data_IF_326558291306
#
_entry.id   IF_326558291306
#
_cell.length_a   1.000
_cell.length_b   1.000
_cell.length_c   1.000
_cell.angle_alpha   90.00
_cell.angle_beta   90.00
_cell.angle_gamma   90.00
#
_symmetry.space_group_name_H-M   'P 1'
#
loop_
_entity.id
_entity.type
_entity.pdbx_description
1 polymer ?
#
# COMPACT_ATOMS: atom_id res chain seq x y z
N UNK A 1 0.81 29.45 25.82
CA UNK A 1 -0.01 29.06 24.55
C UNK A 1 -0.14 29.95 22.88
N UNK A 2 0.54 29.11 22.28
CA UNK A 2 0.80 29.53 20.58
C UNK A 2 -0.20 29.96 19.87
N UNK A 3 -0.01 31.18 19.07
CA UNK A 3 -0.69 31.54 18.08
C UNK A 3 -1.42 30.65 16.99
N UNK A 4 -2.13 29.82 17.07
CA UNK A 4 -3.12 29.07 16.01
C UNK A 4 -2.65 28.46 15.07
N UNK A 5 -1.22 28.21 14.74
CA UNK A 5 -0.72 28.20 14.07
C UNK A 5 -0.14 26.66 14.14
N UNK A 6 -0.62 25.58 13.34
CA UNK A 6 0.18 23.89 12.78
C UNK A 6 1.21 24.01 13.13
N UNK A 7 2.12 23.47 13.87
CA UNK A 7 3.69 23.25 13.66
C UNK A 7 3.94 22.05 14.19
N UNK A 8 5.17 21.27 13.36
CA UNK A 8 5.73 20.01 13.78
C UNK A 8 5.97 20.42 14.63
N UNK A 9 5.61 19.19 15.40
CA UNK A 9 6.15 18.46 17.01
C UNK A 9 7.74 17.75 16.84
N UNK A 10 8.83 18.32 17.01
CA UNK A 10 10.11 17.34 16.76
C UNK A 10 9.82 16.50 17.57
N UNK A 11 9.45 16.41 18.79
CA UNK A 11 9.43 15.33 20.22
C UNK A 11 8.33 14.06 19.74
N UNK A 12 7.83 13.97 18.37
CA UNK A 12 7.06 12.93 17.77
C UNK A 12 8.22 12.17 16.89
N UNK A 13 8.49 10.85 16.96
CA UNK A 13 9.20 10.28 16.53
C UNK A 13 8.00 10.13 14.53
N UNK A 14 8.88 10.45 13.76
CA UNK A 14 8.68 9.86 12.39
C UNK A 14 8.21 8.19 11.93
N UNK A 15 6.96 8.25 11.23
CA UNK A 15 6.25 7.16 11.37
C UNK A 15 6.03 6.86 9.09
N UNK A 16 6.03 5.55 9.42
CA UNK A 16 5.31 5.35 7.73
C UNK A 16 4.03 4.41 8.30
N UNK A 17 2.89 5.29 7.46
CA UNK A 17 1.67 4.97 7.78
C UNK A 17 1.10 4.90 6.31
N UNK A 18 -0.31 3.76 6.34
CA UNK A 18 -0.56 3.62 5.21
C UNK A 18 -1.68 4.69 5.22
N UNK A 19 -1.87 5.28 4.29
CA UNK A 19 -2.61 6.92 4.30
C UNK A 19 -4.24 6.52 3.49
N UNK A 20 -3.66 6.18 2.50
CA UNK A 20 -5.13 5.60 1.83
C UNK A 20 -4.60 4.35 1.02
N UNK A 21 -5.58 3.78 -0.08
CA UNK A 21 -6.18 2.99 -0.69
C UNK A 21 -7.06 3.23 -2.39
N UNK A 22 -6.37 2.28 -3.01
CA UNK A 22 -6.72 1.94 -4.29
C UNK A 22 -6.92 0.45 -4.61
N UNK A 23 -8.14 0.52 -5.01
CA UNK A 23 -8.68 -1.18 -5.45
C UNK A 23 -8.28 -0.54 -7.06
N UNK A 24 -7.97 -1.62 -7.76
CA UNK A 24 -7.69 -1.08 -9.32
C UNK A 24 -8.88 -2.46 -9.91
N UNK A 25 -9.42 -1.50 -10.77
CA UNK A 25 -10.49 -2.43 -11.50
C UNK A 25 -9.50 -3.18 -12.93
N UNK A 26 -8.74 -1.50 -13.63
CA UNK A 26 -8.24 -2.51 -14.75
C UNK A 26 -6.64 -1.86 -14.64
N UNK A 27 -5.62 -2.56 -14.77
CA UNK A 27 -4.55 -2.26 -15.31
C UNK A 27 -4.89 -2.26 -17.09
N UNK A 28 -4.23 -0.82 -17.77
CA UNK A 28 -4.18 -0.55 -19.18
C UNK A 28 -3.18 -0.51 -19.54
N UNK A 29 -2.44 -0.69 -20.24
CA UNK A 29 -1.10 -0.46 -21.07
C UNK A 29 -1.42 0.91 -22.11
N UNK A 30 -0.58 2.14 -21.83
CA UNK A 30 -1.31 3.66 -22.54
C UNK A 30 -1.20 3.10 -24.04
N UNK A 31 -0.12 2.06 -24.62
CA UNK A 31 0.49 2.64 -25.74
C UNK A 31 -0.39 1.73 -26.70
N UNK A 32 -1.39 0.59 -26.14
CA UNK A 32 -2.28 -0.47 -26.96
C UNK A 32 -3.31 -0.53 -26.41
N UNK A 33 -4.49 0.69 -25.73
CA UNK A 33 -5.63 0.97 -25.36
C UNK A 33 -6.16 1.33 -26.36
N UNK A 34 -7.34 1.05 -26.12
CA UNK A 34 -8.61 1.76 -27.45
C UNK A 34 -8.85 3.57 -27.25
N UNK A 35 -7.98 4.28 -27.57
CA UNK A 35 -8.19 5.67 -27.24
C UNK A 35 -9.51 6.42 -27.34
N UNK A 36 -10.37 6.12 -28.11
CA UNK A 36 -11.83 6.03 -28.33
C UNK A 36 -12.66 5.78 -26.87
N UNK A 37 -12.27 4.68 -26.37
CA UNK A 37 -13.07 4.21 -25.49
C UNK A 37 -12.57 4.83 -23.85
N UNK A 38 -11.50 5.39 -23.89
CA UNK A 38 -10.46 6.05 -23.14
C UNK A 38 -10.20 7.50 -23.08
N UNK A 39 -11.18 8.37 -24.04
CA UNK A 39 -10.57 9.80 -24.43
C UNK A 39 -11.18 10.75 -23.03
N UNK A 40 -11.81 10.19 -22.25
CA UNK A 40 -11.95 10.95 -20.87
C UNK A 40 -10.85 11.12 -20.61
N UNK A 41 -9.41 10.06 -20.73
CA UNK A 41 -8.56 9.99 -19.79
C UNK A 41 -7.56 10.74 -20.30
N UNK A 42 -7.67 10.97 -21.68
CA UNK A 42 -6.76 11.84 -22.33
C UNK A 42 -5.67 13.20 -21.99
N UNK A 43 -6.00 13.94 -20.80
CA UNK A 43 -5.39 14.75 -19.91
C UNK A 43 -4.39 14.60 -19.04
N UNK A 44 -4.33 13.09 -19.05
CA UNK A 44 -3.78 12.37 -18.21
C UNK A 44 -2.16 12.80 -18.89
N UNK A 45 -0.89 12.55 -17.97
CA UNK A 45 0.74 13.10 -18.42
C UNK A 45 0.95 11.39 -19.47
N UNK A 46 0.22 10.45 -19.01
CA UNK A 46 0.94 9.39 -19.32
C UNK A 46 0.43 8.99 -20.69
N UNK A 47 -0.51 10.17 -21.43
CA UNK A 47 -0.74 9.86 -22.89
C UNK A 47 0.03 11.03 -23.51
N UNK A 48 0.33 11.62 -23.26
CA UNK A 48 1.37 13.12 -23.99
C UNK A 48 3.26 12.47 -23.58
N UNK A 49 3.51 11.37 -23.35
CA UNK A 49 5.02 10.27 -23.25
C UNK A 49 4.81 10.51 -24.82
N UNK A 50 6.16 9.62 -25.35
CA UNK A 50 6.46 8.94 -26.18
C UNK A 50 6.21 7.33 -25.58
N UNK A 51 6.47 6.49 -26.80
CA UNK A 51 5.70 4.71 -26.61
C UNK A 51 6.78 4.44 -25.16
N UNK A 52 6.44 3.67 -23.98
CA UNK A 52 7.45 2.52 -23.59
C UNK A 52 6.56 2.06 -22.57
N UNK A 53 6.80 0.46 -22.45
CA UNK A 53 6.07 -0.86 -22.43
C UNK A 53 5.92 -1.07 -20.96
N UNK A 54 6.32 0.28 -19.88
CA UNK A 54 6.32 0.61 -18.36
C UNK A 54 5.11 1.19 -18.35
N UNK A 55 4.36 1.74 -19.44
CA UNK A 55 3.44 3.41 -19.42
C UNK A 55 2.07 2.44 -19.60
N UNK A 56 1.24 2.59 -17.83
CA UNK A 56 0.36 2.17 -17.23
C UNK A 56 -0.54 2.56 -16.92
N UNK A 57 -1.78 2.82 -17.22
CA UNK A 57 -3.06 3.39 -15.94
C UNK A 57 -3.72 2.47 -15.69
N UNK A 58 -3.53 2.85 -14.23
CA UNK A 58 -4.45 1.85 -13.20
C UNK A 58 -5.99 2.56 -13.21
N UNK A 59 -6.91 1.83 -13.87
CA UNK A 59 -8.21 2.42 -12.99
C UNK A 59 -8.76 1.79 -12.10
N UNK A 60 -9.56 2.33 -10.79
CA UNK A 60 -9.61 2.29 -9.36
C UNK A 60 -11.41 1.80 -9.66
N UNK A 61 -11.49 0.80 -9.08
CA UNK A 61 -12.80 0.48 -8.85
C UNK A 61 -13.41 1.39 -8.27
N UNK A 62 -15.08 1.60 -8.16
CA UNK A 62 -15.96 2.92 -7.98
C UNK A 62 -16.03 2.13 -6.27
N UNK A 63 -16.32 0.98 -6.18
CA UNK A 63 -16.76 0.88 -4.72
C UNK A 63 -15.78 -0.64 -4.63
N UNK A 64 -15.42 -0.23 -3.09
CA UNK A 64 -14.50 -1.86 -2.78
C UNK A 64 -15.29 -2.73 -2.91
N UNK A 65 -14.18 -4.07 -3.10
CA UNK A 65 -15.30 -5.27 -3.87
C UNK A 65 -13.84 -6.14 -2.91
N UNK A 66 -14.22 -6.03 -1.40
CA UNK A 66 -13.37 -7.17 -0.71
C UNK A 66 -14.69 -7.53 0.47
N UNK A 67 -14.85 -8.99 0.40
CA UNK A 67 -16.23 -9.84 0.82
C UNK A 67 -16.22 -9.54 2.20
N UNK A 68 -15.08 -8.84 3.53
CA UNK A 68 -15.65 -8.93 4.68
C UNK A 68 -16.11 -7.05 4.82
N UNK A 69 -16.09 -6.20 3.23
CA UNK A 69 -16.45 -4.72 3.64
C UNK A 69 -17.45 -4.58 2.50
N UNK A 70 -17.64 -5.46 2.05
CA UNK A 70 -18.85 -5.32 0.75
C UNK A 70 -20.08 -4.42 0.86
N UNK A 71 -20.56 -4.85 2.02
CA UNK A 71 -21.42 -4.39 2.82
C UNK A 71 -21.68 -2.53 3.02
N UNK A 72 -20.36 -2.48 2.88
CA UNK A 72 -19.96 -1.07 4.08
C UNK A 72 -20.43 0.21 2.85
N UNK A 73 -20.62 -0.23 1.37
CA UNK A 73 -20.59 0.99 0.78
C UNK A 73 -19.30 1.38 0.31
N UNK A 74 -18.33 1.24 0.84
CA UNK A 74 -16.83 1.91 0.58
C UNK A 74 -16.77 2.48 -0.51
N UNK A 75 -15.81 3.78 -0.69
CA UNK A 75 -15.75 3.93 -2.43
C UNK A 75 -14.03 3.11 -2.87
N UNK A 76 -13.79 3.10 -3.50
CA UNK A 76 -12.64 1.80 -3.83
C UNK A 76 -11.17 2.67 -4.31
N UNK A 77 -11.55 3.62 -3.96
CA UNK A 77 -10.38 4.49 -3.91
C UNK A 77 -10.60 5.70 -2.73
N UNK A 78 -9.50 6.24 -1.87
CA UNK A 78 -9.81 7.19 -0.74
C UNK A 78 -8.96 7.29 0.06
N UNK A 79 -8.76 8.00 1.42
CA UNK A 79 -7.60 8.22 1.90
C UNK A 79 -8.40 7.98 3.63
N UNK A 80 -7.51 7.39 4.54
CA UNK A 80 -7.96 7.71 5.47
C UNK A 80 -7.90 8.89 6.67
N UNK A 81 -8.71 9.49 7.13
CA UNK A 81 -8.94 10.83 7.77
C UNK A 81 -8.25 11.03 9.20
N UNK A 82 -8.57 9.63 9.58
CA UNK A 82 -8.38 9.71 10.95
C UNK A 82 -6.84 8.17 11.30
N UNK A 83 -6.43 9.11 12.11
CA UNK A 83 -4.67 7.84 12.35
C UNK A 83 -5.32 6.47 13.48
N UNK A 84 -4.45 5.44 13.10
CA UNK A 84 -5.05 4.08 13.93
C UNK A 84 -3.83 3.55 13.67
N UNK A 85 -3.51 3.17 14.74
CA UNK A 85 -2.57 1.81 15.13
C UNK A 85 -2.68 0.93 14.01
N UNK A 86 -3.69 0.12 13.54
CA UNK A 86 -3.76 -0.67 12.37
C UNK A 86 -3.07 -0.13 11.16
N UNK A 87 -3.01 1.31 10.96
CA UNK A 87 -2.61 1.65 9.58
C UNK A 87 -0.69 2.10 9.77
N UNK A 88 -0.09 2.21 10.99
CA UNK A 88 1.02 2.05 11.31
C UNK A 88 1.96 1.01 10.55
N UNK A 89 3.25 1.12 9.71
CA UNK A 89 4.12 0.55 9.48
C UNK A 89 4.83 0.68 10.39
N UNK A 90 5.63 1.63 10.56
CA UNK A 90 7.04 1.72 11.42
C UNK A 90 6.58 0.81 13.06
N UNK A 91 7.53 0.08 13.51
CA UNK A 91 7.46 -0.51 14.56
C UNK A 91 7.85 0.60 15.93
N UNK A 92 7.00 0.57 16.91
CA UNK A 92 7.29 1.46 17.86
C UNK A 92 8.25 1.60 18.59
N UNK A 93 8.97 2.68 19.08
CA UNK A 93 10.15 3.59 19.55
C UNK A 93 11.96 3.14 18.17
N UNK A 94 11.59 1.91 17.19
CA UNK A 94 12.26 2.42 15.83
C UNK A 94 12.54 3.16 15.23
N UNK A 95 13.75 3.23 14.66
CA UNK A 95 13.81 3.93 13.41
C UNK A 95 12.52 3.78 12.25
N UNK A 96 12.29 4.57 11.72
CA UNK A 96 11.77 4.74 10.05
C UNK A 96 11.60 3.39 9.14
N UNK A 97 12.88 2.69 9.48
CA UNK A 97 13.07 1.75 8.01
C UNK A 97 12.75 0.14 8.85
N UNK A 98 12.21 0.21 10.34
CA UNK A 98 11.69 -0.75 10.90
C UNK A 98 10.18 -0.82 10.87
N UNK A 99 9.91 -1.80 9.87
CA UNK A 99 8.55 -2.13 9.82
C UNK A 99 8.11 -3.03 10.78
N UNK A 100 6.51 -3.13 11.49
CA UNK A 100 5.81 -4.29 12.18
C UNK A 100 4.92 -4.44 10.80
N UNK A 101 4.89 -5.63 10.42
CA UNK A 101 3.84 -6.19 10.20
C UNK A 101 3.19 -7.53 10.22
N UNK A 102 1.84 -7.88 9.97
CA UNK A 102 1.27 -8.97 10.28
C UNK A 102 2.30 -10.11 9.99
N UNK A 103 2.47 -11.43 10.88
CA UNK A 103 2.86 -12.43 11.27
C UNK A 103 2.99 -13.32 10.01
N UNK A 104 1.88 -13.56 8.79
CA UNK A 104 1.80 -14.22 7.72
C UNK A 104 2.44 -13.65 6.80
N UNK A 105 3.11 -12.50 6.71
CA UNK A 105 3.88 -11.68 5.91
C UNK A 105 5.42 -12.56 5.59
N UNK A 106 5.79 -12.68 7.25
CA UNK A 106 6.92 -13.19 7.15
C UNK A 106 7.72 -14.72 5.74
N UNK A 107 8.52 -14.85 5.25
CA UNK A 107 8.95 -15.75 4.52
C UNK A 107 8.73 -16.76 4.58
N UNK A 108 8.32 -17.59 4.14
CA UNK A 108 8.23 -19.22 4.31
C UNK A 108 8.85 -19.58 3.04
N UNK A 109 9.27 -20.77 3.43
CA UNK A 109 10.79 -21.76 2.51
C UNK A 109 11.69 -21.04 2.00
N UNK A 110 12.27 -19.75 2.69
CA UNK A 110 13.07 -19.11 2.05
C UNK A 110 13.18 -18.05 1.26
N UNK A 111 11.45 -17.58 1.27
CA UNK A 111 10.75 -17.11 -0.54
C UNK A 111 10.17 -16.14 0.46
N UNK A 112 10.81 -14.55 0.20
CA UNK A 112 9.91 -13.44 0.33
C UNK A 112 8.10 -13.05 -0.30
N UNK A 113 7.65 -12.60 -0.06
CA UNK A 113 6.51 -12.14 -0.47
C UNK A 113 6.55 -10.81 -1.38
N UNK A 114 7.06 -10.03 -0.50
CA UNK A 114 7.65 -8.44 -0.58
C UNK A 114 8.84 -8.60 -1.62
N UNK A 115 8.04 -7.65 -2.58
CA UNK A 115 9.54 -6.86 -3.43
C UNK A 115 11.12 -6.26 -3.08
N UNK A 116 11.92 -6.62 -3.33
CA UNK A 116 13.33 -5.83 -3.20
C UNK A 116 13.68 -6.26 -1.48
N UNK A 117 13.30 -7.23 -1.30
CA UNK A 117 13.22 -8.03 0.75
C UNK A 117 13.46 -9.37 0.41
N UNK A 118 14.46 -10.15 -0.43
CA UNK A 118 14.66 -11.50 -0.98
C UNK A 118 16.04 -11.77 0.67
N UNK A 119 16.26 -10.73 0.74
CA UNK A 119 17.46 -11.15 2.02
C UNK A 119 16.80 -10.93 3.61
N UNK A 120 16.63 -12.73 3.53
CA UNK A 120 16.15 -13.31 4.68
C UNK A 120 16.68 -12.44 6.05
N UNK A 121 17.94 -12.21 6.10
CA UNK A 121 18.61 -11.60 7.39
C UNK A 121 17.80 -9.81 7.93
N UNK A 122 16.97 -9.68 6.99
CA UNK A 122 16.60 -8.44 7.35
C UNK A 122 14.94 -8.61 7.87
N UNK A 123 14.36 -9.72 7.91
CA UNK A 123 12.96 -10.27 8.53
C UNK A 123 13.53 -10.93 9.96
N UNK A 124 12.66 -10.76 10.54
CA UNK A 124 12.87 -11.19 12.19
C UNK A 124 11.18 -11.65 12.34
N UNK A 125 11.29 -12.93 12.47
CA UNK A 125 10.00 -13.41 12.85
C UNK A 125 9.94 -13.52 14.34
N UNK A 126 8.52 -12.96 14.94
CA UNK A 126 8.10 -12.99 16.23
C UNK A 126 6.57 -13.45 16.47
N UNK A 127 6.51 -13.48 17.67
CA UNK A 127 5.31 -14.34 18.23
C UNK A 127 4.14 -14.16 17.35
N UNK A 128 3.48 -13.02 17.23
CA UNK A 128 2.51 -12.26 17.02
C UNK A 128 2.58 -11.48 15.85
N UNK A 129 3.91 -11.21 14.88
CA UNK A 129 4.79 -10.28 14.20
C UNK A 129 5.28 -10.31 13.47
N UNK A 130 5.78 -9.82 12.23
CA UNK A 130 7.03 -9.98 12.18
C UNK A 130 7.52 -8.74 11.77
N UNK A 131 9.39 -8.35 12.29
CA UNK A 131 9.69 -6.91 11.81
C UNK A 131 10.52 -7.10 10.91
N UNK A 132 10.63 -5.93 10.12
CA UNK A 132 11.01 -6.18 8.67
C UNK A 132 11.86 -4.63 8.58
N UNK A 133 13.47 -4.99 8.32
CA UNK A 133 14.24 -3.83 7.88
C UNK A 133 14.10 -3.26 6.43
N UNK A 134 13.34 -2.29 6.56
CA UNK A 134 13.25 -2.01 4.90
C UNK A 134 14.30 -1.69 4.41
N UNK A 135 14.02 -1.42 2.74
CA UNK A 135 15.42 -0.62 2.02
C UNK A 135 14.60 0.47 1.88
N UNK A 136 15.36 1.61 1.48
CA UNK A 136 15.36 2.97 0.73
C UNK A 136 14.91 2.96 -0.92
N UNK A 137 15.07 1.65 -1.31
CA UNK A 137 14.93 1.68 -2.44
C UNK A 137 13.42 1.42 -2.94
N UNK A 138 13.18 2.32 -4.46
CA UNK A 138 11.85 1.77 -4.97
C UNK A 138 10.76 2.73 -4.57
N UNK A 139 10.02 3.36 -5.41
CA UNK A 139 8.94 4.38 -4.80
C UNK A 139 7.23 3.24 -4.55
N UNK A 140 7.48 2.20 -4.52
CA UNK A 140 6.81 0.69 -4.42
C UNK A 140 7.11 -0.52 -3.78
N UNK A 141 6.57 -0.85 -3.05
CA UNK A 141 6.38 -2.13 -2.75
C UNK A 141 5.27 -2.96 -3.12
N UNK A 142 5.65 -4.51 -3.83
CA UNK A 142 4.59 -5.00 -4.35
C UNK A 142 4.77 -6.29 -3.49
N UNK A 143 3.34 -6.94 -2.40
CA UNK A 143 3.70 -7.89 -1.72
C UNK A 143 2.51 -9.00 -2.38
N UNK A 144 3.34 -10.25 -3.28
CA UNK A 144 2.22 -11.16 -3.40
C UNK A 144 1.64 -12.15 -2.41
N UNK A 145 0.18 -12.01 -2.37
CA UNK A 145 -0.95 -12.23 -1.36
C UNK A 145 -1.86 -13.82 -2.20
N UNK A 146 -1.44 -14.36 -3.00
CA UNK A 146 -1.98 -15.81 -3.94
C UNK A 146 -2.44 -16.95 -3.28
N UNK A 147 -1.33 -16.95 -2.65
CA UNK A 147 -1.64 -18.02 -1.35
C UNK A 147 -1.99 -18.07 0.02
N UNK A 148 -2.38 -16.19 -0.07
CA UNK A 148 -2.90 -16.03 1.55
C UNK A 148 -4.07 -15.53 1.24
N UNK A 149 -5.08 -15.20 0.28
CA UNK A 149 -6.19 -15.06 0.21
C UNK A 149 -7.18 -14.30 1.42
N UNK A 150 -6.91 -15.24 2.53
CA UNK A 150 -8.01 -15.06 3.95
C UNK A 150 -7.17 -13.98 4.63
N UNK A 151 -5.79 -14.15 4.95
CA UNK A 151 -5.13 -13.53 6.26
C UNK A 151 -4.76 -11.91 5.59
N UNK A 152 -4.82 -11.97 3.92
CA UNK A 152 -4.81 -10.82 3.09
C UNK A 152 -5.97 -9.78 3.37
N UNK A 153 -6.93 -10.78 2.97
CA UNK A 153 -8.42 -9.64 2.96
C UNK A 153 -8.37 -9.55 4.34
N UNK A 154 -8.25 -10.30 5.60
CA UNK A 154 -8.36 -9.87 7.02
C UNK A 154 -7.58 -8.64 7.40
N UNK A 155 -6.45 -8.76 7.01
CA UNK A 155 -5.35 -7.41 7.13
C UNK A 155 -6.19 -6.17 6.41
N UNK A 156 -6.58 -6.02 5.64
CA UNK A 156 -6.88 -5.18 4.60
C UNK A 156 -8.34 -4.90 5.59
N UNK A 157 -9.20 -5.56 5.92
CA UNK A 157 -10.37 -5.56 6.20
C UNK A 157 -10.20 -4.48 7.70
N UNK A 158 -8.87 -4.60 8.34
CA UNK A 158 -8.32 -4.28 9.65
C UNK A 158 -7.71 -2.88 9.23
N UNK A 159 -7.64 -2.16 8.16
CA UNK A 159 -7.27 -1.09 7.56
C UNK A 159 -8.38 0.08 8.16
N UNK A 160 -9.37 -0.34 7.97
CA UNK A 160 -10.69 0.25 7.97
C UNK A 160 -11.66 0.33 9.30
N UNK A 161 -10.52 -0.68 10.19
CA UNK A 161 -11.16 -0.46 11.46
C UNK A 161 -10.86 1.24 12.45
#
# INVERSE_FOLDING_TARGET
MGNGKWKFDPNYSSKHIIWGWLQIEKILKVDTLDKEKYKWANYHPHFYKGTNDSNTLYLGKKKLDIPSLKDKGIDGAGVFENFSINRQLTADEFKLTRWKLPKWIYPQNDISKLSYHNDLNRWQEQENHTLLQTVSRGQEFVLNCDNYSIEAEQWVANLFS
#
